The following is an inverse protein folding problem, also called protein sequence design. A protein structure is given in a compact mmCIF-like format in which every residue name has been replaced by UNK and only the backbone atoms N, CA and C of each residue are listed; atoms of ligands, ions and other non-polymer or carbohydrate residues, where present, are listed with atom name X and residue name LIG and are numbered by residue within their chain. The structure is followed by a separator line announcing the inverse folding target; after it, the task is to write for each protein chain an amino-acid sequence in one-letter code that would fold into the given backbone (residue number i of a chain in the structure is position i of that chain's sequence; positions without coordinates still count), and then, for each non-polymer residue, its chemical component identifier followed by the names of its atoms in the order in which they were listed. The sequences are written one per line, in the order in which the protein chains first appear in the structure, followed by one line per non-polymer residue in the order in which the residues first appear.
data_IF_270156131869
#
_entry.id   IF_270156131869
#
_cell.length_a   1.000
_cell.length_b   1.000
_cell.length_c   1.000
_cell.angle_alpha   90.00
_cell.angle_beta   90.00
_cell.angle_gamma   90.00
#
_symmetry.space_group_name_H-M   'P 1'
#
loop_
_entity.id
_entity.type
_entity.pdbx_description
1 polymer ?
#
# COMPACT_ATOMS: atom_id res chain seq x y z
N UNK A 1 -8.95 61.38 -45.94
CA UNK A 1 -9.61 61.83 -44.44
C UNK A 1 -9.80 60.58 -43.29
N UNK A 2 -8.44 60.52 -42.58
CA UNK A 2 -8.58 61.16 -41.51
C UNK A 2 -9.56 60.30 -39.94
N UNK A 3 -8.43 59.74 -39.44
CA UNK A 3 -8.86 59.10 -38.45
C UNK A 3 -9.31 59.84 -36.82
N UNK A 4 -10.99 59.31 -36.77
CA UNK A 4 -11.19 59.39 -35.58
C UNK A 4 -11.96 57.83 -34.82
N UNK A 5 -11.58 56.90 -33.75
CA UNK A 5 -11.72 56.22 -32.61
C UNK A 5 -12.12 57.38 -31.41
N UNK A 6 -12.84 57.34 -30.40
CA UNK A 6 -13.16 56.17 -29.89
C UNK A 6 -14.38 55.77 -28.86
N UNK A 7 -14.65 54.17 -28.59
CA UNK A 7 -15.07 53.73 -27.62
C UNK A 7 -16.25 54.07 -26.65
N UNK A 8 -17.17 53.44 -26.62
CA UNK A 8 -17.93 52.83 -25.04
C UNK A 8 -18.04 51.42 -25.16
N UNK A 9 -17.60 50.46 -24.26
CA UNK A 9 -17.62 49.33 -23.61
C UNK A 9 -19.04 48.59 -23.80
N UNK A 10 -19.34 47.09 -23.40
CA UNK A 10 -19.32 46.27 -23.65
C UNK A 10 -19.23 45.04 -22.65
N UNK A 11 -18.49 44.97 -21.94
CA UNK A 11 -18.11 43.67 -20.85
C UNK A 11 -19.59 42.91 -21.32
N UNK A 12 -18.94 41.50 -22.12
CA UNK A 12 -19.67 39.78 -21.44
C UNK A 12 -18.50 39.23 -21.26
N UNK A 13 -18.48 38.61 -20.19
CA UNK A 13 -17.74 37.80 -19.68
C UNK A 13 -18.31 36.58 -19.95
N UNK A 14 -17.97 35.78 -21.16
CA UNK A 14 -18.42 34.27 -21.25
C UNK A 14 -17.18 33.62 -20.48
N UNK A 15 -18.27 32.99 -19.19
CA UNK A 15 -17.32 31.59 -18.45
C UNK A 15 -17.16 30.51 -19.52
N UNK A 16 -15.55 30.30 -19.62
CA UNK A 16 -15.56 29.21 -20.12
C UNK A 16 -14.97 28.37 -19.05
N UNK A 17 -15.46 27.66 -19.19
CA UNK A 17 -15.25 26.45 -17.94
C UNK A 17 -13.81 25.66 -18.60
N UNK A 18 -12.79 26.59 -17.85
CA UNK A 18 -11.93 25.68 -17.79
C UNK A 18 -11.54 24.72 -17.05
N UNK A 19 -11.73 23.21 -17.58
CA UNK A 19 -11.24 22.14 -16.81
C UNK A 19 -10.13 22.27 -16.28
N UNK A 20 -9.54 22.65 -15.33
CA UNK A 20 -8.21 22.57 -14.68
C UNK A 20 -8.60 21.07 -14.00
N UNK A 21 -8.68 20.26 -13.97
CA UNK A 21 -8.05 18.45 -13.30
C UNK A 21 -6.87 18.82 -12.98
N UNK A 22 -6.84 19.35 -12.00
CA UNK A 22 -5.11 19.40 -11.33
C UNK A 22 -5.86 19.16 -10.27
N UNK A 23 -5.98 17.71 -10.50
CA UNK A 23 -5.87 16.85 -8.70
C UNK A 23 -5.26 15.53 -8.97
N UNK A 24 -4.18 15.85 -9.73
CA UNK A 24 -2.96 14.58 -9.68
C UNK A 24 -2.75 13.84 -8.09
N UNK A 25 -3.10 12.37 -8.37
CA UNK A 25 -2.84 11.83 -7.02
C UNK A 25 -1.18 12.51 -6.33
N UNK A 26 -1.48 13.83 -5.84
CA UNK A 26 -0.25 13.87 -5.00
C UNK A 26 0.51 12.13 -4.07
N UNK A 27 1.12 11.71 -4.93
CA UNK A 27 1.72 10.20 -4.18
C UNK A 27 2.39 10.62 -3.06
N UNK A 28 2.36 11.33 -2.29
CA UNK A 28 3.35 11.78 -1.10
C UNK A 28 3.92 10.42 -0.89
N UNK A 29 5.64 10.86 -1.15
CA UNK A 29 6.39 10.12 -1.51
C UNK A 29 6.97 10.20 0.19
N UNK A 30 6.55 9.74 1.15
CA UNK A 30 6.88 9.67 2.55
C UNK A 30 7.16 7.94 2.63
N UNK A 31 8.02 8.05 4.02
CA UNK A 31 7.89 6.67 4.43
C UNK A 31 6.37 6.17 4.94
N UNK A 32 6.20 4.95 4.27
CA UNK A 32 4.90 4.27 4.50
C UNK A 32 4.52 4.47 5.93
N UNK A 33 3.81 5.31 6.12
CA UNK A 33 3.43 5.37 7.98
C UNK A 33 2.61 4.34 8.20
N UNK A 34 3.06 3.05 8.70
CA UNK A 34 2.31 1.84 8.94
C UNK A 34 1.94 2.05 9.77
N UNK A 35 0.53 2.20 11.00
CA UNK A 35 -0.14 1.82 11.84
C UNK A 35 -1.59 2.81 11.72
N UNK A 36 -2.46 2.70 10.80
CA UNK A 36 -3.79 2.61 10.49
C UNK A 36 -4.35 1.29 10.41
N UNK A 37 -5.73 0.90 11.69
CA UNK A 37 -6.24 -0.71 11.17
C UNK A 37 -6.45 -0.80 9.76
N UNK A 38 -6.32 -1.78 9.37
CA UNK A 38 -6.14 -2.60 8.09
C UNK A 38 -7.56 -2.07 7.43
N UNK A 39 -7.33 -1.85 5.72
CA UNK A 39 -8.31 -1.37 5.01
C UNK A 39 -9.28 -2.45 4.46
N UNK A 40 -10.72 -2.13 4.09
CA UNK A 40 -11.52 -3.16 3.47
C UNK A 40 -10.74 -4.00 2.63
N UNK A 41 -9.92 -3.80 2.22
CA UNK A 41 -9.15 -4.74 0.80
C UNK A 41 -8.53 -5.60 1.57
N UNK A 42 -7.66 -4.78 2.57
CA UNK A 42 -6.57 -5.39 3.32
C UNK A 42 -7.15 -6.82 4.31
N UNK A 43 -8.26 -6.31 4.54
CA UNK A 43 -9.43 -7.80 5.45
C UNK A 43 -9.68 -8.50 4.30
N UNK A 44 -10.28 -8.37 3.47
CA UNK A 44 -10.86 -9.45 2.04
C UNK A 44 -9.31 -10.10 1.95
N UNK A 45 -8.17 -9.56 2.12
CA UNK A 45 -6.87 -10.44 1.57
C UNK A 45 -7.07 -11.52 2.74
N UNK A 46 -6.44 -11.28 3.73
CA UNK A 46 -7.35 -11.93 4.83
C UNK A 46 -7.56 -12.78 5.44
N UNK A 47 -8.82 -12.23 4.79
CA UNK A 47 -10.12 -13.85 4.59
C UNK A 47 -10.14 -14.47 3.65
N UNK A 48 -9.39 -14.04 3.10
CA UNK A 48 -8.67 -15.12 1.68
C UNK A 48 -7.61 -16.01 1.99
N UNK A 49 -6.55 -15.88 2.67
CA UNK A 49 -5.44 -16.07 3.16
C UNK A 49 -6.15 -17.64 4.39
N UNK A 50 -6.83 -16.63 4.95
CA UNK A 50 -7.10 -17.57 6.24
C UNK A 50 -8.09 -18.78 5.96
N UNK A 51 -9.25 -18.60 4.40
CA UNK A 51 -9.94 -19.69 3.97
C UNK A 51 -8.90 -20.46 3.33
N UNK A 52 -7.59 -20.59 2.91
CA UNK A 52 -6.47 -21.02 1.97
C UNK A 52 -5.34 -21.79 2.98
N UNK A 53 -6.14 -22.05 4.32
CA UNK A 53 -5.55 -22.65 5.70
C UNK A 53 -4.63 -21.71 5.84
N UNK A 54 -4.00 -20.56 6.02
CA UNK A 54 -3.33 -19.23 6.46
C UNK A 54 -3.92 -19.36 8.07
N UNK A 55 -2.69 -18.48 8.76
CA UNK A 55 -2.91 -18.34 10.11
C UNK A 55 -3.90 -17.63 10.41
N UNK A 56 -5.57 -18.46 11.25
CA UNK A 56 -6.31 -18.05 11.31
C UNK A 56 -6.34 -16.25 12.36
N UNK A 57 -5.34 -16.47 13.08
CA UNK A 57 -5.59 -14.87 13.80
C UNK A 57 -4.82 -13.44 13.08
N UNK A 58 -4.50 -14.21 11.56
CA UNK A 58 -4.82 -12.62 10.56
C UNK A 58 -5.34 -12.59 9.80
N UNK A 59 -5.75 -10.86 10.40
CA UNK A 59 -6.72 -10.07 9.81
C UNK A 59 -6.99 -8.70 9.10
N UNK A 60 -5.44 -8.92 8.69
CA UNK A 60 -4.85 -7.64 7.36
C UNK A 60 -4.20 -8.25 6.64
N UNK A 61 -3.82 -8.01 5.61
CA UNK A 61 -2.77 -8.08 5.08
C UNK A 61 -3.15 -7.27 3.94
N UNK A 62 -1.60 -6.47 3.79
CA UNK A 62 -1.61 -5.71 2.74
C UNK A 62 -0.36 -5.27 2.08
N UNK A 63 0.18 -5.57 0.75
CA UNK A 63 1.46 -5.40 0.04
C UNK A 63 1.20 -4.75 -1.18
N UNK A 64 2.76 -4.05 -0.79
CA UNK A 64 2.85 -2.61 -1.83
C UNK A 64 4.38 -2.69 -2.09
N UNK A 65 4.85 -2.30 -3.71
CA UNK A 65 6.05 -2.15 -4.03
C UNK A 65 6.66 -0.81 -4.16
N UNK A 66 7.53 -0.79 -3.35
CA UNK A 66 7.97 0.80 -3.32
C UNK A 66 8.75 1.46 -5.09
N UNK A 67 9.48 2.92 -5.57
CA UNK A 67 9.66 3.11 -6.76
C UNK A 67 10.56 2.44 -6.73
N UNK A 68 11.65 1.65 -5.65
CA UNK A 68 13.20 0.45 -6.34
C UNK A 68 12.36 -0.75 -6.22
N UNK A 69 10.88 -0.98 -6.68
CA UNK A 69 10.42 -2.22 -6.82
C UNK A 69 10.57 -3.23 -5.94
N UNK A 70 11.24 -2.68 -4.47
CA UNK A 70 11.11 -3.39 -3.06
C UNK A 70 9.68 -4.12 -2.70
N UNK A 71 9.42 -4.88 -2.35
CA UNK A 71 7.96 -5.16 -2.12
C UNK A 71 8.14 -4.98 -0.66
N UNK A 72 6.80 -4.51 0.16
CA UNK A 72 6.75 -4.26 1.56
C UNK A 72 5.31 -5.52 1.81
N UNK A 73 5.46 -6.14 2.71
CA UNK A 73 4.19 -6.71 3.42
C UNK A 73 3.74 -6.46 4.71
N UNK A 74 2.86 -6.44 4.85
CA UNK A 74 2.11 -5.67 6.44
C UNK A 74 1.18 -6.51 6.55
N UNK A 75 1.60 -7.44 7.90
CA UNK A 75 0.63 -8.43 8.05
C UNK A 75 0.01 -7.39 9.60
N UNK A 76 -1.11 -7.88 9.70
CA UNK A 76 -2.21 -7.38 11.12
C UNK A 76 -2.64 -8.82 11.71
N UNK A 77 -1.89 -8.72 12.81
CA UNK A 77 -2.59 -10.45 13.87
C UNK A 77 -3.15 -10.14 15.31
N UNK A 78 -4.04 -11.25 15.56
CA UNK A 78 -4.63 -11.19 17.18
C UNK A 78 -3.36 -11.50 18.05
N UNK A 79 -2.25 -12.31 17.48
CA UNK A 79 -1.58 -12.50 18.29
C UNK A 79 -0.76 -11.30 18.98
N UNK A 80 -0.66 -11.78 20.31
CA UNK A 80 -0.13 -10.25 21.09
C UNK A 80 1.45 -10.78 21.18
N UNK A 81 2.21 -12.14 20.99
CA UNK A 81 3.24 -12.25 20.75
C UNK A 81 3.73 -12.57 19.38
N UNK A 82 4.80 -12.40 19.15
CA UNK A 82 5.57 -12.77 17.93
C UNK A 82 5.24 -14.42 17.83
N UNK A 83 5.61 -15.20 16.55
CA UNK A 83 5.45 -16.65 16.33
C UNK A 83 6.63 -17.09 16.74
N UNK A 84 7.66 -16.68 17.13
CA UNK A 84 8.81 -17.27 18.30
C UNK A 84 9.45 -18.22 16.79
N UNK A 85 9.62 -19.70 16.90
CA UNK A 85 10.13 -20.98 16.21
C UNK A 85 9.47 -21.15 14.96
N UNK A 86 8.00 -20.49 15.48
CA UNK A 86 6.76 -20.93 13.95
C UNK A 86 6.99 -19.74 12.95
N UNK A 87 7.95 -19.40 13.25
CA UNK A 87 8.08 -17.67 11.83
C UNK A 87 8.23 -17.99 10.71
N UNK A 88 9.13 -19.31 10.43
CA UNK A 88 9.34 -19.72 9.17
C UNK A 88 8.50 -20.11 8.43
N UNK A 89 7.58 -20.90 9.42
CA UNK A 89 6.18 -21.69 8.64
C UNK A 89 5.05 -20.66 8.62
N UNK A 90 4.91 -19.73 9.23
CA UNK A 90 4.28 -18.88 9.08
C UNK A 90 4.39 -17.62 7.63
N UNK A 91 5.61 -17.76 7.16
CA UNK A 91 6.36 -16.96 6.08
C UNK A 91 5.88 -17.52 4.65
N UNK A 92 6.59 -18.95 5.13
CA UNK A 92 6.29 -20.13 3.80
C UNK A 92 4.97 -19.74 3.39
N UNK A 93 3.91 -19.82 4.38
CA UNK A 93 1.93 -20.14 4.30
C UNK A 93 1.79 -19.29 3.61
N UNK A 94 2.18 -17.69 4.11
CA UNK A 94 1.84 -16.55 3.73
C UNK A 94 2.27 -16.14 2.44
N UNK A 95 3.77 -16.42 1.66
CA UNK A 95 4.51 -16.30 0.73
C UNK A 95 4.00 -16.93 -0.29
N UNK A 96 3.98 -18.64 -0.02
CA UNK A 96 2.89 -18.98 -1.08
C UNK A 96 1.44 -18.58 -1.37
N UNK A 97 0.45 -18.37 -0.32
CA UNK A 97 -0.49 -17.90 -0.57
C UNK A 97 -0.32 -16.79 -1.31
N UNK A 98 0.20 -15.39 -1.29
CA UNK A 98 0.52 -14.35 -1.96
C UNK A 98 0.93 -14.99 -3.14
N UNK A 99 1.96 -15.52 -3.54
CA UNK A 99 2.41 -15.99 -4.85
C UNK A 99 1.13 -16.70 -6.04
N UNK A 100 0.48 -17.44 -5.30
CA UNK A 100 -0.75 -17.70 -5.34
C UNK A 100 -1.76 -16.78 -6.07
N UNK A 101 -1.31 -15.44 -5.70
CA UNK A 101 -2.46 -14.93 -5.84
C UNK A 101 -1.89 -13.53 -7.18
N UNK A 102 -0.57 -14.07 -7.51
CA UNK A 102 0.54 -12.66 -8.22
C UNK A 102 1.03 -11.99 -7.72
N UNK A 103 1.15 -12.10 -6.42
CA UNK A 103 2.29 -11.16 -5.75
C UNK A 103 3.44 -11.66 -6.57
N UNK A 104 4.12 -11.26 -6.89
CA UNK A 104 5.83 -11.52 -7.39
C UNK A 104 6.81 -11.09 -6.40
N UNK A 105 7.33 -12.34 -5.98
CA UNK A 105 8.28 -12.22 -4.17
C UNK A 105 9.56 -12.24 -4.82
N UNK A 106 10.11 -12.65 -6.45
CA UNK A 106 11.35 -12.75 -7.12
C UNK A 106 12.56 -11.83 -6.46
N UNK A 107 12.30 -10.41 -5.99
CA UNK A 107 13.44 -9.80 -5.49
C UNK A 107 13.31 -9.07 -4.07
N UNK A 108 13.04 -10.49 -3.65
CA UNK A 108 13.33 -9.96 -1.88
C UNK A 108 11.97 -9.68 -1.58
N UNK A 109 11.52 -9.32 0.02
CA UNK A 109 10.71 -8.57 0.53
C UNK A 109 10.92 -8.06 1.41
N UNK A 110 10.95 -7.04 2.63
CA UNK A 110 10.16 -6.77 3.52
C UNK A 110 9.15 -6.91 4.39
N UNK A 111 8.73 -8.06 5.53
CA UNK A 111 7.73 -8.34 6.26
C UNK A 111 7.81 -8.01 7.72
N UNK A 112 6.72 -7.28 7.64
CA UNK A 112 6.58 -6.57 8.92
C UNK A 112 4.71 -7.39 10.08
N UNK A 113 5.12 -8.12 10.74
CA UNK A 113 3.93 -7.97 11.97
C UNK A 113 3.94 -7.26 12.63
N UNK A 114 2.77 -6.84 12.98
CA UNK A 114 1.95 -6.08 13.86
C UNK A 114 1.04 -6.73 14.81
N UNK A 115 0.89 -6.34 16.10
CA UNK A 115 -0.35 -6.68 17.01
C UNK A 115 -1.46 -6.25 16.94
N UNK A 116 -2.71 -6.78 18.02
CA UNK A 116 -3.88 -5.64 17.98
C UNK A 116 -3.46 -4.27 18.68
N UNK A 117 -2.37 -4.30 19.16
CA UNK A 117 -2.01 -2.93 20.19
C UNK A 117 -1.31 -1.83 18.84
N UNK A 118 -0.93 -2.55 17.64
CA UNK A 118 -0.18 -1.65 17.13
C UNK A 118 1.42 -1.91 17.08
N UNK A 119 1.89 -3.03 18.51
CA UNK A 119 2.63 -3.13 18.36
C UNK A 119 3.84 -3.75 17.31
N UNK A 120 4.84 -3.95 16.69
CA UNK A 120 5.70 -4.59 15.60
C UNK A 120 6.18 -5.67 16.85
N UNK A 121 5.32 -7.19 15.83
CA UNK A 121 6.02 -8.19 16.60
C UNK A 121 7.28 -8.69 15.78
N UNK A 122 7.20 -8.54 15.14
CA UNK A 122 8.23 -9.11 13.97
C UNK A 122 8.50 -8.29 12.86
N UNK A 123 9.92 -7.89 12.44
CA UNK A 123 10.57 -7.56 11.00
C UNK A 123 11.15 -8.78 10.38
N UNK A 124 10.94 -9.04 9.31
CA UNK A 124 11.76 -9.73 8.48
C UNK A 124 12.34 -9.22 7.11
N UNK A 125 13.47 -9.46 6.53
CA UNK A 125 13.94 -8.32 5.68
C UNK A 125 14.66 -9.97 4.61
N UNK A 126 13.76 -10.47 3.14
CA UNK A 126 14.96 -10.83 2.68
C UNK A 126 16.01 -10.37 1.21
N UNK A 127 15.73 -9.04 1.22
CA UNK A 127 16.65 -8.37 0.36
C UNK A 127 18.21 -8.42 0.66
N UNK A 128 18.71 -8.91 2.25
CA UNK A 128 19.68 -9.00 2.09
C UNK A 128 20.45 -10.30 1.79
N UNK A 129 19.70 -11.25 2.00
CA UNK A 129 19.91 -12.49 1.30
C UNK A 129 20.16 -12.51 -0.47
N UNK A 130 19.85 -11.96 -1.09
CA UNK A 130 20.24 -12.00 -2.32
C UNK A 130 21.12 -11.31 -3.21
N UNK A 131 22.32 -10.68 -2.07
CA UNK A 131 23.58 -9.90 -2.42
C UNK A 131 24.49 -10.65 -2.23
N UNK A 132 24.55 -11.84 -2.35
CA UNK A 132 25.80 -12.95 -2.74
C UNK A 132 26.30 -13.58 -3.45
#
# INVERSE_FOLDING_TARGET
MKRILPAFLLTVAVLLSGCSTETGPTAAGGPPTTSASPAGSDTNLAARYRRADGDPDVYGIKHAKNRDGLLTLTVWTRRKSGYGSGFDKFDETLTSFLTGTGVSLLQGYVLNVYGPDGTRLHHYDTTRENSS
#
